data_IF_221897015931
#
_entry.id   IF_221897015931
#
_cell.length_a   1.000
_cell.length_b   1.000
_cell.length_c   1.000
_cell.angle_alpha   90.00
_cell.angle_beta   90.00
_cell.angle_gamma   90.00
#
_symmetry.space_group_name_H-M   'P 1'
#
loop_
_entity.id
_entity.type
_entity.pdbx_description
1 polymer ?
#
# COMPACT_ATOMS: atom_id res chain seq x y z
N UNK A 1 -3.16 -19.37 -5.71
CA UNK A 1 -4.44 -19.51 -4.90
C UNK A 1 -3.90 -18.09 -4.06
N UNK A 2 -3.48 -18.13 -2.84
CA UNK A 2 -3.24 -17.18 -2.19
C UNK A 2 -2.56 -16.11 -1.82
N UNK A 3 -1.12 -16.24 -3.60
CA UNK A 3 -0.20 -15.19 -4.21
C UNK A 3 -1.12 -14.74 -5.15
N UNK A 4 -2.06 -15.10 -6.05
CA UNK A 4 -3.01 -14.16 -6.80
C UNK A 4 -3.83 -12.92 -6.02
N UNK A 5 -4.14 -13.62 -4.56
CA UNK A 5 -5.37 -12.78 -3.97
C UNK A 5 -4.15 -11.90 -3.46
N UNK A 6 -3.08 -12.12 -2.79
CA UNK A 6 -2.03 -10.48 -2.62
C UNK A 6 -2.31 -9.81 -3.28
N UNK A 7 -1.17 -10.51 -4.79
CA UNK A 7 -1.14 -9.41 -5.70
C UNK A 7 -2.20 -8.43 -5.97
N UNK A 8 -3.30 -9.10 -6.15
CA UNK A 8 -4.62 -8.05 -6.88
C UNK A 8 -5.10 -7.33 -5.08
N UNK A 9 -4.63 -7.59 -4.30
CA UNK A 9 -4.65 -6.76 -3.14
C UNK A 9 -3.95 -5.74 -2.80
N UNK A 10 -2.77 -5.94 -3.45
CA UNK A 10 -1.46 -4.87 -3.36
C UNK A 10 -1.57 -4.15 -4.79
N UNK A 11 -2.65 -4.23 -5.31
CA UNK A 11 -2.75 -3.93 -6.83
C UNK A 11 -1.57 -3.91 -7.72
N UNK A 12 -0.57 -5.18 -7.75
CA UNK A 12 0.43 -5.62 -8.62
C UNK A 12 -0.24 -6.41 -9.77
N UNK A 13 -1.41 -6.67 -9.86
CA UNK A 13 -2.60 -7.11 -10.68
C UNK A 13 -3.63 -6.64 -10.79
N UNK A 14 -4.35 -6.86 -11.73
CA UNK A 14 -6.33 -6.35 -11.83
C UNK A 14 -6.61 -7.85 -12.26
N UNK A 15 -6.25 -8.90 -12.20
CA UNK A 15 -6.66 -10.57 -12.13
C UNK A 15 -7.06 -10.31 -11.15
N UNK A 16 -8.44 -11.21 -11.28
CA UNK A 16 -9.51 -11.88 -10.06
C UNK A 16 -9.05 -13.28 -10.02
N UNK A 17 -8.47 -13.33 -9.11
CA UNK A 17 -8.03 -14.96 -8.50
C UNK A 17 -9.50 -15.73 -8.86
N UNK A 18 -9.27 -17.04 -9.24
CA UNK A 18 -10.48 -17.79 -9.30
C UNK A 18 -11.29 -18.32 -8.10
N UNK A 19 -12.47 -18.33 -7.81
CA UNK A 19 -13.36 -18.26 -7.03
C UNK A 19 -13.52 -17.00 -5.81
N UNK A 20 -13.16 -16.05 -6.39
CA UNK A 20 -13.78 -14.67 -6.09
C UNK A 20 -14.41 -13.84 -6.46
N UNK A 21 -15.38 -13.44 -6.11
CA UNK A 21 -16.21 -11.93 -7.10
C UNK A 21 -15.55 -10.62 -6.61
N UNK A 22 -15.79 -10.23 -8.19
CA UNK A 22 -14.75 -8.80 -8.28
C UNK A 22 -15.23 -7.91 -7.58
N UNK A 23 -16.72 -8.01 -7.18
CA UNK A 23 -17.43 -6.75 -5.98
C UNK A 23 -16.55 -6.95 -4.27
N UNK A 24 -16.60 -8.24 -4.16
CA UNK A 24 -15.51 -8.64 -3.12
C UNK A 24 -14.49 -8.43 -2.66
N UNK A 25 -13.68 -8.61 -4.02
CA UNK A 25 -12.32 -8.27 -4.39
C UNK A 25 -11.65 -6.73 -3.92
N UNK A 26 -12.62 -5.89 -4.67
CA UNK A 26 -12.95 -4.69 -4.59
C UNK A 26 -13.00 -4.46 -3.34
N UNK A 27 -14.07 -4.97 -2.65
CA UNK A 27 -13.90 -4.44 -0.78
C UNK A 27 -12.67 -4.09 -0.70
N UNK A 28 -12.40 -5.46 -0.51
CA UNK A 28 -11.66 -6.10 0.42
C UNK A 28 -10.29 -5.42 0.00
N UNK A 29 -9.74 -4.87 -1.31
CA UNK A 29 -8.59 -4.61 -1.55
C UNK A 29 -9.07 -2.75 -1.13
N UNK A 30 -10.15 -2.18 -1.27
CA UNK A 30 -10.26 -0.70 -0.12
C UNK A 30 -10.11 -0.70 1.00
N UNK A 31 -10.64 -1.65 1.81
CA UNK A 31 -10.53 -1.53 3.38
C UNK A 31 -8.55 -2.11 3.62
N UNK A 32 -8.14 -2.66 2.86
CA UNK A 32 -6.29 -3.06 3.01
C UNK A 32 -5.90 -1.47 2.48
N UNK A 33 -6.13 -0.55 1.93
CA UNK A 33 -5.70 0.27 1.26
C UNK A 33 -5.88 1.00 2.47
N UNK A 34 -7.55 1.33 3.13
CA UNK A 34 -8.01 1.85 4.05
C UNK A 34 -7.01 2.26 5.43
N UNK A 35 -6.90 0.76 5.81
CA UNK A 35 -6.16 0.55 6.90
C UNK A 35 -4.73 0.80 7.04
N UNK A 36 -4.13 0.35 6.09
CA UNK A 36 -2.50 0.90 5.37
C UNK A 36 -2.85 2.45 5.62
N UNK A 37 -3.33 3.04 4.73
CA UNK A 37 -3.56 4.47 4.72
C UNK A 37 -3.48 5.17 6.25
N UNK A 38 -4.58 4.46 7.42
CA UNK A 38 -4.44 5.31 8.59
C UNK A 38 -3.89 4.97 9.59
N UNK A 39 -2.88 3.81 9.16
CA UNK A 39 -1.79 3.33 10.13
C UNK A 39 -0.19 4.32 9.93
N UNK A 40 0.01 4.49 8.22
CA UNK A 40 1.21 5.49 8.05
C UNK A 40 0.73 6.73 8.24
N UNK A 41 -0.77 7.47 8.25
CA UNK A 41 -1.16 8.96 8.38
C UNK A 41 -0.71 8.72 10.08
N UNK A 42 -1.33 7.81 10.87
CA UNK A 42 -1.31 8.39 12.38
C UNK A 42 0.40 8.43 12.58
N UNK A 43 1.36 7.79 11.80
CA UNK A 43 2.80 7.66 11.69
C UNK A 43 3.61 9.19 11.35
N UNK A 44 2.91 9.75 9.97
CA UNK A 44 3.37 10.46 9.55
C UNK A 44 2.44 11.82 9.02
N UNK A 45 1.63 12.34 10.04
CA UNK A 45 0.68 13.07 9.44
C UNK A 45 1.00 14.33 8.50
N UNK A 46 2.36 15.16 9.26
CA UNK A 46 2.28 16.18 8.86
C UNK A 46 3.30 16.25 7.12
N UNK A 47 3.59 14.90 6.99
CA UNK A 47 3.98 14.36 5.37
C UNK A 47 2.22 14.51 4.75
N UNK A 48 1.47 13.93 4.99
CA UNK A 48 0.30 14.69 4.22
C UNK A 48 -0.28 15.32 4.06
N UNK A 49 0.07 16.34 5.30
CA UNK A 49 -0.48 17.50 5.22
C UNK A 49 0.76 18.43 4.20
N UNK A 50 1.69 18.29 3.69
CA UNK A 50 2.72 18.49 3.07
C UNK A 50 2.81 18.28 1.17
N UNK A 51 2.16 16.77 1.29
CA UNK A 51 1.96 16.37 -0.07
C UNK A 51 0.27 16.78 -0.63
N UNK A 52 -0.02 16.96 0.50
CA UNK A 52 -2.04 17.10 0.22
C UNK A 52 -2.38 15.63 -0.33
N UNK A 53 -3.71 15.75 -0.66
CA UNK A 53 -4.39 14.26 -0.57
C UNK A 53 -4.05 13.47 -2.25
N UNK A 54 -3.89 14.45 -3.20
CA UNK A 54 -3.70 13.51 -4.39
C UNK A 54 -2.33 12.77 -4.42
N UNK A 55 -1.24 13.62 -3.91
CA UNK A 55 0.32 13.17 -4.22
C UNK A 55 0.19 12.08 -2.74
N UNK A 56 -0.71 12.45 -1.91
CA UNK A 56 -0.67 11.33 -0.31
C UNK A 56 -1.34 9.80 -0.91
N UNK A 57 -2.33 10.05 -1.79
CA UNK A 57 -2.57 8.98 -2.49
C UNK A 57 -1.86 7.99 -2.83
N UNK A 58 -1.13 8.74 -4.37
CA UNK A 58 -0.19 8.04 -4.86
C UNK A 58 0.95 7.75 -4.11
N UNK A 59 1.44 7.62 -3.49
CA UNK A 59 2.49 7.64 -2.71
C UNK A 59 2.27 6.34 -2.00
N UNK A 60 0.98 6.15 -1.48
CA UNK A 60 0.73 4.85 -0.60
C UNK A 60 0.14 3.84 -1.50
N UNK A 61 0.05 4.30 -2.48
CA UNK A 61 -0.51 3.71 -3.84
C UNK A 61 0.92 2.47 -4.52
N UNK A 62 1.66 3.51 -4.07
CA UNK A 62 2.87 3.23 -4.81
C UNK A 62 3.33 1.87 -3.57
N UNK A 63 4.06 2.69 -2.73
CA UNK A 63 4.07 1.47 -1.33
C UNK A 63 3.21 0.59 -1.28
N UNK A 64 2.40 0.05 -1.25
CA UNK A 64 1.54 -0.88 -1.17
C UNK A 64 1.35 -1.79 -2.44
N UNK A 65 1.61 -1.25 -3.21
CA UNK A 65 2.48 -1.90 -4.85
C UNK A 65 3.61 -2.60 -4.55
N UNK A 66 4.47 -1.92 -4.26
CA UNK A 66 5.80 -2.46 -4.15
C UNK A 66 6.10 -3.16 -2.75
N UNK A 67 5.79 -2.94 -1.57
CA UNK A 67 5.77 -3.43 -0.34
C UNK A 67 5.59 -4.96 -0.90
N UNK A 68 7.01 -5.91 0.23
CA UNK A 68 7.15 -6.91 0.37
C UNK A 68 6.63 -7.11 1.88
N UNK A 69 5.67 -6.57 1.87
CA UNK A 69 5.12 -6.65 3.67
C UNK A 69 4.61 -7.97 3.78
N UNK A 70 5.51 -8.43 5.02
CA UNK A 70 4.61 -10.24 5.05
C UNK A 70 4.41 -9.99 6.44
N UNK A 71 3.94 -8.86 7.02
CA UNK A 71 4.02 -9.06 8.36
C UNK A 71 2.77 -8.82 8.72
N UNK A 72 1.71 -9.43 9.59
CA UNK A 72 0.47 -9.33 9.62
C UNK A 72 0.50 -8.19 10.60
N UNK A 73 1.25 -7.36 11.36
CA UNK A 73 0.88 -6.14 12.12
C UNK A 73 1.59 -5.00 11.81
N UNK A 74 0.44 -3.88 11.79
CA UNK A 74 0.49 -3.14 11.01
C UNK A 74 1.36 -1.90 11.70
N UNK A 75 1.99 -2.41 12.86
CA UNK A 75 3.05 -1.57 13.53
C UNK A 75 4.40 -1.60 12.90
N UNK A 76 4.91 -2.75 12.26
CA UNK A 76 5.66 -3.11 11.43
C UNK A 76 6.05 -2.33 9.89
N UNK A 77 4.48 -1.67 9.78
CA UNK A 77 4.21 -1.05 7.66
C UNK A 77 5.50 0.55 8.45
N UNK A 78 5.48 0.74 9.34
CA UNK A 78 6.40 2.26 9.16
C UNK A 78 7.66 2.10 8.84
N UNK A 79 7.97 0.96 9.27
CA UNK A 79 9.31 1.23 8.86
C UNK A 79 10.10 0.42 7.68
N UNK A 80 9.19 -0.02 7.12
CA UNK A 80 8.73 -0.58 5.80
C UNK A 80 8.22 0.75 5.06
N UNK A 81 7.64 1.66 5.66
CA UNK A 81 7.43 2.48 4.72
C UNK A 81 8.41 3.56 4.59
N UNK A 82 9.18 3.89 5.37
CA UNK A 82 10.68 4.81 5.76
C UNK A 82 11.43 3.79 4.41
N UNK A 83 11.68 2.92 4.67
CA UNK A 83 13.10 1.92 4.04
C UNK A 83 12.47 2.50 2.04
N UNK A 84 10.88 2.22 2.27
CA UNK A 84 10.75 2.72 0.52
C UNK A 84 10.51 3.72 0.23
N UNK A 85 10.51 4.95 1.12
CA UNK A 85 10.79 6.48 1.12
C UNK A 85 12.29 6.46 0.63
N UNK A 86 13.34 6.04 1.41
CA UNK A 86 14.57 5.88 1.14
C UNK A 86 14.86 5.35 -0.49
N UNK A 87 14.39 4.16 -1.00
CA UNK A 87 14.93 3.67 -2.26
C UNK A 87 13.93 4.30 -3.43
N UNK A 88 13.18 5.12 -3.09
CA UNK A 88 12.48 6.33 -4.48
C UNK A 88 13.22 7.53 -4.40
N UNK A 89 13.06 7.95 -3.23
CA UNK A 89 14.39 9.04 -3.40
C UNK A 89 15.73 8.87 -3.99
N UNK A 90 16.58 7.20 -3.56
CA UNK A 90 17.96 7.21 -4.45
C UNK A 90 17.30 7.08 -5.61
N UNK A 91 16.27 6.64 -6.35
CA UNK A 91 16.28 6.68 -7.74
C UNK A 91 15.87 7.93 -8.18
N UNK A 92 15.40 8.70 -7.59
CA UNK A 92 15.14 10.48 -8.35
C UNK A 92 16.49 10.84 -8.77
N UNK A 93 17.65 10.78 -7.79
CA UNK A 93 18.46 11.27 -8.12
C UNK A 93 20.04 10.38 -8.38
N UNK A 94 18.99 9.50 -9.69
CA UNK A 94 20.10 8.80 -10.62
C UNK A 94 19.21 9.05 -11.99
#
# INVERSE_FOLDING_TARGET
>A
MAEDFYLYIRGATETIPPGYTESGMRTYRHLVFLGASQMIEAHFPELRQQLGEPAWKALLQAFIRQSAWTSHYYGDMKDEFLAFLARESDREDT
#
